data_IF_883009334357
#
_entry.id   IF_883009334357
#
_cell.length_a   1.000
_cell.length_b   1.000
_cell.length_c   1.000
_cell.angle_alpha   90.00
_cell.angle_beta   90.00
_cell.angle_gamma   90.00
#
_symmetry.space_group_name_H-M   'P 1'
#
loop_
_entity.id
_entity.type
_entity.pdbx_description
1 polymer ?
#
# COMPACT_ATOMS: atom_id res chain seq x y z
N UNK A 1 35.93 -8.05 3.41
CA UNK A 1 35.42 -7.42 3.56
C UNK A 1 34.12 -7.48 3.24
N UNK A 2 33.01 -8.40 2.87
CA UNK A 2 31.80 -8.78 1.94
C UNK A 2 30.85 -7.60 2.13
N UNK A 3 30.72 -6.79 0.94
CA UNK A 3 30.12 -5.51 1.11
C UNK A 3 28.27 -5.87 0.42
N UNK A 4 27.59 -6.04 1.41
CA UNK A 4 26.34 -6.31 1.48
C UNK A 4 25.97 -5.09 0.54
N UNK A 5 26.20 -4.73 -1.20
CA UNK A 5 25.60 -3.69 -1.37
C UNK A 5 24.06 -3.98 -1.37
N UNK A 6 23.65 -4.93 -1.32
CA UNK A 6 21.76 -5.19 -1.85
C UNK A 6 20.84 -4.53 -0.33
N UNK A 7 21.45 -3.69 0.28
CA UNK A 7 20.74 -3.65 1.84
C UNK A 7 19.47 -2.73 1.93
N UNK A 8 19.27 -1.48 1.19
CA UNK A 8 18.23 -0.68 1.08
C UNK A 8 17.65 0.59 0.05
N UNK A 9 17.32 -0.60 -1.25
CA UNK A 9 16.18 0.06 -1.55
C UNK A 9 15.22 0.80 -1.14
N UNK A 10 15.38 2.20 -1.12
CA UNK A 10 14.37 2.97 -0.79
C UNK A 10 12.77 2.65 -0.62
N UNK A 11 12.18 2.40 0.64
CA UNK A 11 10.34 2.12 0.49
C UNK A 11 10.06 3.15 -1.13
N UNK A 12 10.12 4.66 -1.06
CA UNK A 12 9.43 5.63 -2.13
C UNK A 12 9.79 4.33 -3.76
N UNK A 13 11.01 4.08 -3.76
CA UNK A 13 11.41 3.05 -4.81
C UNK A 13 10.85 1.63 -5.31
N UNK A 14 10.54 1.03 -3.95
CA UNK A 14 9.76 -0.36 -3.89
C UNK A 14 8.47 0.26 -4.69
N UNK A 15 7.98 1.21 -3.93
CA UNK A 15 6.28 1.53 -4.23
C UNK A 15 5.84 2.29 -5.50
N UNK A 16 7.00 3.00 -6.31
CA UNK A 16 6.74 3.84 -7.48
C UNK A 16 6.66 2.20 -8.00
N UNK A 17 7.86 1.48 -8.06
CA UNK A 17 7.93 -0.43 -9.05
C UNK A 17 6.59 -0.99 -9.07
N UNK A 18 6.23 -0.56 -8.07
CA UNK A 18 4.84 -1.72 -7.49
C UNK A 18 3.52 -1.06 -8.48
N UNK A 19 3.95 0.29 -8.33
CA UNK A 19 2.70 1.18 -9.19
C UNK A 19 2.85 1.06 -11.18
N UNK A 20 3.97 1.26 -11.58
CA UNK A 20 4.52 0.87 -12.21
C UNK A 20 4.03 -0.21 -12.97
N UNK A 21 4.44 -1.47 -12.32
CA UNK A 21 3.86 -2.55 -12.66
C UNK A 21 2.32 -3.00 -12.68
N UNK A 22 1.70 -2.27 -11.86
CA UNK A 22 0.46 -2.67 -11.19
C UNK A 22 -0.37 -2.00 -12.90
N UNK A 23 0.44 -1.22 -13.45
CA UNK A 23 -0.62 -0.09 -14.29
C UNK A 23 -0.25 -1.01 -15.79
N UNK A 24 1.01 -1.37 -15.87
CA UNK A 24 1.47 -2.33 -17.17
C UNK A 24 0.70 -3.39 -16.83
N UNK A 25 0.36 -4.24 -16.27
CA UNK A 25 0.01 -5.16 -15.58
C UNK A 25 -1.90 -5.48 -16.07
N UNK A 26 -2.79 -4.27 -15.41
CA UNK A 26 -3.92 -3.94 -15.88
C UNK A 26 -4.03 -3.70 -17.21
N UNK A 27 -3.15 -2.70 -17.86
CA UNK A 27 -2.80 -2.21 -18.85
C UNK A 27 -3.10 -3.16 -20.43
N UNK A 28 -2.29 -4.14 -19.98
CA UNK A 28 -1.78 -5.26 -20.62
C UNK A 28 -2.86 -6.30 -20.91
N UNK A 29 -3.43 -6.56 -19.57
CA UNK A 29 -4.58 -7.88 -19.36
C UNK A 29 -6.01 -7.66 -19.34
N UNK A 30 -6.05 -6.27 -19.06
CA UNK A 30 -7.91 -6.07 -19.06
C UNK A 30 -8.13 -5.85 -20.43
N UNK A 31 -9.49 -6.95 -20.08
CA UNK A 31 -10.11 -7.48 -21.54
C UNK A 31 -9.34 -8.81 -22.43
N UNK A 32 -8.70 -9.10 -22.11
CA UNK A 32 -7.70 -10.66 -22.28
C UNK A 32 -8.83 -11.38 -21.08
N UNK A 33 -8.77 -11.40 -19.90
CA UNK A 33 -9.11 -12.10 -18.94
C UNK A 33 -10.67 -11.22 -18.47
N UNK A 34 -11.30 -12.27 -17.69
CA UNK A 34 -13.00 -11.87 -17.26
C UNK A 34 -12.41 -10.96 -15.90
N UNK A 35 -11.66 -11.60 -15.32
CA UNK A 35 -11.65 -10.26 -13.61
C UNK A 35 -9.74 -10.45 -14.10
N UNK A 36 -9.62 -9.27 -13.35
CA UNK A 36 -8.19 -9.06 -12.61
C UNK A 36 -8.28 -8.81 -10.83
N UNK A 37 -7.71 -10.05 -10.43
CA UNK A 37 -7.63 -10.03 -9.00
C UNK A 37 -5.89 -9.77 -8.44
N UNK A 38 -6.47 -8.51 -7.20
CA UNK A 38 -4.67 -7.87 -6.81
C UNK A 38 -5.23 -8.42 -5.21
N UNK A 39 -4.15 -9.46 -4.69
CA UNK A 39 -3.94 -10.03 -3.31
C UNK A 39 -2.76 -9.34 -2.88
N UNK A 40 -2.73 -8.27 -1.63
CA UNK A 40 -1.72 -8.18 -0.87
C UNK A 40 -1.75 -8.93 0.35
N UNK A 41 -0.65 -9.74 0.32
CA UNK A 41 -0.48 -10.26 1.92
C UNK A 41 -0.01 -9.56 3.01
N UNK A 42 0.37 -8.05 2.83
CA UNK A 42 1.18 -7.30 3.91
C UNK A 42 1.01 -6.02 3.48
N UNK A 43 -0.72 -6.26 3.08
CA UNK A 43 -1.15 -4.56 3.21
C UNK A 43 -1.03 -3.20 3.82
N UNK A 44 -0.74 -3.84 5.30
CA UNK A 44 -0.47 -2.50 6.36
C UNK A 44 -1.57 -1.81 6.61
N UNK A 45 -1.67 -0.74 6.43
CA UNK A 45 -2.47 0.41 6.81
C UNK A 45 -3.15 1.00 5.28
N UNK A 46 -2.62 0.43 4.80
CA UNK A 46 -2.74 1.07 2.99
C UNK A 46 -2.10 2.53 3.01
N UNK A 47 -1.50 3.37 3.62
CA UNK A 47 -1.04 4.66 3.62
C UNK A 47 0.55 4.02 4.74
N UNK A 48 1.66 5.06 4.15
CA UNK A 48 2.66 5.18 5.70
C UNK A 48 2.92 6.78 5.25
N UNK A 49 3.14 6.41 7.30
CA UNK A 49 4.02 7.86 7.34
C UNK A 49 5.33 8.36 7.37
N UNK A 50 5.34 9.43 6.72
CA UNK A 50 6.31 9.80 6.67
C UNK A 50 7.00 11.28 7.75
N UNK A 51 7.80 11.01 8.60
CA UNK A 51 7.66 12.42 9.96
C UNK A 51 9.13 12.85 9.21
N UNK A 52 8.98 14.64 9.13
CA UNK A 52 10.01 15.25 9.07
C UNK A 52 10.22 16.12 10.61
N UNK A 53 11.25 15.53 10.70
CA UNK A 53 11.55 15.85 12.32
C UNK A 53 12.14 17.69 11.99
N UNK A 54 11.12 18.88 13.26
CA UNK A 54 11.66 20.17 12.95
C UNK A 54 12.69 20.47 13.40
N UNK A 55 13.16 21.74 13.35
CA UNK A 55 14.60 22.35 12.93
C UNK A 55 14.61 23.22 13.88
N UNK A 56 14.78 23.88 15.32
CA UNK A 56 14.31 25.00 16.16
C UNK A 56 15.57 25.61 15.48
N UNK A 57 14.98 27.19 15.59
CA UNK A 57 15.35 27.96 14.60
C UNK A 57 16.64 29.21 15.28
N UNK A 58 17.18 29.05 14.94
CA UNK A 58 18.85 29.90 15.09
C UNK A 58 18.38 31.34 14.47
N UNK A 59 18.99 31.46 13.52
CA UNK A 59 19.36 32.65 12.79
C UNK A 59 17.79 32.87 11.26
N UNK A 60 17.38 31.40 11.24
CA UNK A 60 16.46 31.36 10.26
C UNK A 60 15.22 30.91 11.05
N UNK A 61 13.84 31.07 10.45
CA UNK A 61 13.10 30.92 10.99
C UNK A 61 12.94 29.30 11.60
N UNK A 62 12.04 28.59 12.90
CA UNK A 62 12.10 27.52 12.83
C UNK A 62 11.06 26.77 11.96
N UNK A 63 11.88 25.45 11.72
CA UNK A 63 10.61 24.13 10.95
C UNK A 63 9.66 23.38 11.77
N UNK A 64 8.84 23.47 11.79
CA UNK A 64 7.53 22.52 12.80
C UNK A 64 7.85 21.17 11.82
N UNK A 65 7.57 20.40 12.98
CA UNK A 65 7.63 19.01 12.57
C UNK A 65 6.19 18.96 11.87
N UNK A 66 6.68 17.84 10.83
CA UNK A 66 5.22 17.65 10.13
C UNK A 66 5.26 16.36 9.74
N UNK A 67 3.81 15.64 9.46
CA UNK A 67 3.76 14.33 9.54
C UNK A 67 2.90 14.21 8.25
N UNK A 68 3.55 13.39 7.07
CA UNK A 68 3.14 13.22 5.82
C UNK A 68 2.23 11.57 5.45
N UNK A 69 1.42 11.86 5.34
CA UNK A 69 1.29 10.14 4.58
C UNK A 69 0.68 10.44 3.04
N UNK A 70 1.86 9.04 2.96
CA UNK A 70 2.16 8.74 1.70
C UNK A 70 1.13 7.69 1.48
N UNK A 71 1.12 7.55 -0.06
CA UNK A 71 0.26 5.85 -0.04
C UNK A 71 1.18 4.53 -0.38
N UNK A 72 0.93 3.82 0.07
CA UNK A 72 1.21 2.21 0.38
C UNK A 72 0.72 1.86 -0.76
N UNK A 73 0.78 0.22 -0.66
CA UNK A 73 0.87 -0.44 -1.75
C UNK A 73 -0.92 -1.15 -2.28
N UNK A 74 -1.57 -0.88 -1.07
CA UNK A 74 -3.04 -0.94 -1.04
C UNK A 74 -3.73 0.30 -1.66
N UNK A 75 -3.56 1.53 -1.68
CA UNK A 75 -3.86 2.32 -1.92
C UNK A 75 -3.52 2.74 -3.37
N UNK A 76 -2.08 2.61 -3.73
CA UNK A 76 -1.93 2.25 -5.46
C UNK A 76 -2.64 1.18 -6.09
N UNK A 77 -3.01 0.17 -5.65
CA UNK A 77 -3.61 -1.02 -5.84
C UNK A 77 -5.32 -0.73 -6.49
N UNK A 78 -5.99 0.47 -5.34
CA UNK A 78 -7.03 1.13 -5.52
C UNK A 78 -7.24 1.87 -6.97
N UNK A 79 -5.72 2.82 -7.01
CA UNK A 79 -5.58 3.94 -7.74
C UNK A 79 -5.42 3.55 -9.33
N UNK A 80 -5.28 2.13 -9.09
CA UNK A 80 -4.72 2.02 -10.44
C UNK A 80 -5.68 1.80 -11.17
N UNK A 81 -5.06 2.27 -12.78
CA UNK A 81 -6.29 2.66 -14.01
C UNK A 81 -5.36 1.77 -15.23
N UNK A 82 -6.16 0.85 -15.38
CA UNK A 82 -7.45 0.08 -15.75
C UNK A 82 -7.48 -0.35 -14.26
N UNK A 83 -8.52 -0.36 -13.96
CA UNK A 83 -8.81 -0.48 -12.47
C UNK A 83 -8.80 -2.36 -12.29
N UNK A 84 -8.04 -2.78 -11.00
CA UNK A 84 -8.52 -4.59 -10.88
C UNK A 84 -10.19 -4.70 -10.42
N UNK A 85 -10.64 -5.81 -11.24
CA UNK A 85 -12.04 -6.03 -10.63
C UNK A 85 -12.43 -6.63 -8.99
N UNK A 86 -11.23 -6.79 -8.55
CA UNK A 86 -11.41 -7.85 -6.86
C UNK A 86 -9.72 -7.59 -6.22
N UNK A 87 -10.39 -6.91 -5.30
CA UNK A 87 -9.15 -7.17 -4.36
C UNK A 87 -8.95 -7.30 -2.51
N UNK A 88 -8.06 -8.14 -2.76
CA UNK A 88 -7.86 -8.85 -1.18
C UNK A 88 -6.91 -7.40 -0.54
N UNK A 89 -6.66 -7.53 1.07
CA UNK A 89 -6.35 -6.99 1.80
C UNK A 89 -6.04 -7.87 2.99
N UNK A 90 -5.13 -8.14 3.13
CA UNK A 90 -4.42 -9.54 4.47
C UNK A 90 -3.62 -8.44 5.00
N UNK A 91 -3.99 -8.66 6.63
CA UNK A 91 -3.06 -8.53 7.54
C UNK A 91 -3.25 -9.01 9.12
N UNK A 92 -2.43 -9.62 9.89
CA UNK A 92 -2.46 -9.97 11.08
C UNK A 92 -2.37 -8.67 12.44
N UNK A 93 -2.21 -7.62 12.19
CA UNK A 93 -2.14 -6.70 13.24
C UNK A 93 -3.68 -5.79 13.57
N UNK A 94 -4.79 -6.28 14.02
CA UNK A 94 -5.80 -6.01 14.28
C UNK A 94 -5.77 -4.34 14.08
N UNK A 95 -5.06 -3.90 14.24
CA UNK A 95 -4.94 -2.41 14.21
C UNK A 95 -5.35 -1.45 12.74
N UNK A 96 -4.16 -2.71 12.31
CA UNK A 96 -3.71 -2.02 10.76
C UNK A 96 -5.20 -2.91 9.85
N UNK A 97 -5.69 -4.20 10.46
CA UNK A 97 -6.96 -4.97 9.57
C UNK A 97 -8.06 -3.58 9.68
N UNK A 98 -8.22 -3.00 10.90
CA UNK A 98 -9.19 -1.65 10.89
C UNK A 98 -8.78 -0.29 10.26
N UNK A 99 -7.87 -0.10 9.90
CA UNK A 99 -7.22 0.93 8.48
C UNK A 99 -8.06 0.22 7.53
N UNK A 100 -7.51 -0.92 6.87
CA UNK A 100 -8.07 -1.53 5.82
C UNK A 100 -9.47 -1.53 5.69
N UNK A 101 -10.44 -1.97 6.44
CA UNK A 101 -11.78 -2.00 6.61
C UNK A 101 -12.21 -0.71 6.25
N UNK A 102 -11.89 0.81 6.63
CA UNK A 102 -11.63 1.93 6.96
C UNK A 102 -11.41 2.60 5.60
N UNK A 103 -10.35 1.77 5.12
CA UNK A 103 -9.80 2.15 3.26
C UNK A 103 -11.52 1.44 2.62
N UNK A 104 -11.27 0.18 2.78
CA UNK A 104 -12.48 -0.60 1.76
C UNK A 104 -13.69 0.41 2.28
N UNK A 105 -14.33 1.11 2.86
CA UNK A 105 -15.65 1.61 3.12
C UNK A 105 -15.58 2.98 2.42
N UNK A 106 -14.63 3.43 2.25
CA UNK A 106 -14.22 4.63 1.56
C UNK A 106 -14.00 5.00 0.05
N UNK A 107 -14.40 3.08 -0.48
CA UNK A 107 -13.99 2.75 -2.22
C UNK A 107 -15.06 2.18 -2.01
N UNK A 108 -16.67 2.49 -1.85
CA UNK A 108 -17.56 1.46 -2.18
C UNK A 108 -17.67 0.90 -3.59
N UNK A 109 -17.29 1.55 -4.47
CA UNK A 109 -16.93 1.27 -5.78
C UNK A 109 -16.54 0.56 -6.11
N UNK A 110 -15.45 -0.20 -5.57
CA UNK A 110 -14.44 -0.87 -5.95
C UNK A 110 -14.67 -2.73 -4.56
N UNK A 111 -14.51 -3.61 -5.10
CA UNK A 111 -14.70 -4.61 -4.50
C UNK A 111 -13.39 -5.09 -3.70
N UNK A 112 -13.76 -4.90 -2.40
CA UNK A 112 -12.53 -4.60 -1.55
C UNK A 112 -12.65 -5.63 -0.19
N UNK A 113 -11.86 -7.25 0.13
CA UNK A 113 -12.22 -7.91 0.88
C UNK A 113 -10.74 -7.51 2.08
N UNK A 114 -10.80 -6.98 2.89
CA UNK A 114 -9.99 -6.60 4.33
C UNK A 114 -10.15 -8.06 4.97
N UNK A 115 -9.44 -8.63 4.24
CA UNK A 115 -9.39 -10.15 5.42
C UNK A 115 -8.19 -9.95 6.42
N UNK A 116 -8.66 -10.04 7.94
CA UNK A 116 -7.31 -10.71 8.69
C UNK A 116 -6.83 -12.27 8.09
N UNK A 117 -5.39 -11.94 8.32
CA UNK A 117 -4.31 -12.83 7.82
C UNK A 117 -4.81 -14.42 8.21
N UNK A 118 -4.09 -14.90 7.60
CA UNK A 118 -4.53 -16.79 7.48
C UNK A 118 -4.25 -17.25 9.46
N UNK A 119 -5.35 -16.90 9.85
CA UNK A 119 -5.72 -17.77 11.18
C UNK A 119 -6.02 -19.21 10.44
N UNK A 120 -5.36 -20.39 10.92
CA UNK A 120 -5.89 -21.59 10.29
C UNK A 120 -7.07 -22.23 10.24
N UNK A 121 -8.13 -21.45 9.98
CA UNK A 121 -9.76 -21.82 10.87
C UNK A 121 -10.45 -21.86 9.40
N UNK A 122 -10.22 -20.75 8.22
CA UNK A 122 -10.78 -21.27 6.95
C UNK A 122 -10.73 -21.70 6.12
N UNK A 123 -10.34 -23.05 6.04
CA UNK A 123 -10.36 -23.84 4.54
C UNK A 123 -10.58 -24.93 5.40
N UNK A 124 -12.12 -25.13 5.33
CA UNK A 124 -12.94 -26.31 6.05
C UNK A 124 -14.30 -26.70 4.58
#
# INVERSE_FOLDING_TARGET
MSDHEFGNISTDLKLSLVEEYLHGFTQALKGQFGELWYIDAFAGTGERTVRYEGLEGGLLPPIEERIERRRGSARIALDTVPAFDRIIFMEQKKRYCRALAKLAARHPERQVWPAAGFSDTELS
#
